data_IF_569230021167
#
_entry.id   IF_569230021167
#
_cell.length_a   1.000
_cell.length_b   1.000
_cell.length_c   1.000
_cell.angle_alpha   90.00
_cell.angle_beta   90.00
_cell.angle_gamma   90.00
#
_symmetry.space_group_name_H-M   'P 1'
#
loop_
_entity.id
_entity.type
_entity.pdbx_description
1 polymer ?
#
# COMPACT_ATOMS: atom_id res chain seq x y z
N UNK A 1 23.48 -5.53 -17.18
CA UNK A 1 22.53 -5.59 -16.98
C UNK A 1 22.17 -5.73 -15.27
N UNK A 2 21.66 -4.29 -14.69
CA UNK A 2 21.65 -4.68 -13.31
C UNK A 2 19.78 -5.26 -13.04
N UNK A 3 19.78 -6.85 -12.58
CA UNK A 3 18.30 -7.36 -12.15
C UNK A 3 18.29 -6.63 -11.43
N UNK A 4 17.08 -6.13 -11.89
CA UNK A 4 15.69 -5.35 -11.21
C UNK A 4 16.38 -6.19 -9.96
N UNK A 5 16.44 -5.60 -8.49
CA UNK A 5 16.64 -6.55 -7.24
C UNK A 5 14.94 -6.61 -6.99
N UNK A 6 13.96 -7.53 -7.37
CA UNK A 6 12.92 -7.55 -7.04
C UNK A 6 12.51 -8.37 -6.35
N UNK A 7 12.35 -8.30 -5.37
CA UNK A 7 12.82 -9.26 -3.71
C UNK A 7 11.61 -10.36 -4.23
N UNK A 8 12.69 -11.40 -4.33
CA UNK A 8 11.49 -12.84 -4.45
C UNK A 8 10.35 -13.18 -3.77
N UNK A 9 10.08 -12.18 -2.61
CA UNK A 9 9.24 -12.13 -1.81
C UNK A 9 8.59 -11.28 -0.93
N UNK A 10 7.61 -10.40 -1.93
CA UNK A 10 7.04 -9.19 -0.81
C UNK A 10 6.58 -9.28 0.27
N UNK A 11 5.98 -10.44 0.80
CA UNK A 11 5.18 -10.50 2.15
C UNK A 11 6.36 -10.68 2.99
N UNK A 12 7.47 -11.43 2.83
CA UNK A 12 8.30 -11.06 3.76
C UNK A 12 9.38 -9.77 3.96
N UNK A 13 9.42 -8.86 3.04
CA UNK A 13 9.62 -7.84 2.66
C UNK A 13 8.83 -6.85 3.70
N UNK A 14 7.41 -6.69 3.73
CA UNK A 14 6.19 -5.93 4.24
C UNK A 14 6.56 -7.04 6.16
N UNK A 15 6.46 -7.72 6.23
CA UNK A 15 6.98 -8.38 7.38
C UNK A 15 8.14 -7.65 8.03
N UNK A 16 9.29 -7.59 7.61
CA UNK A 16 10.67 -6.70 8.02
C UNK A 16 10.47 -5.44 7.86
N UNK A 17 9.24 -4.65 7.63
CA UNK A 17 9.05 -3.26 7.92
C UNK A 17 8.65 -2.67 9.72
N UNK A 18 9.70 -2.04 10.12
CA UNK A 18 9.65 -1.35 11.49
C UNK A 18 9.24 -0.04 11.48
N UNK A 19 9.04 0.49 10.53
CA UNK A 19 7.93 1.93 10.77
C UNK A 19 6.65 2.16 10.05
N UNK A 20 6.07 2.58 10.18
CA UNK A 20 4.36 2.65 10.18
C UNK A 20 4.03 2.45 8.55
N UNK A 21 3.42 2.39 7.68
CA UNK A 21 3.02 2.40 6.35
C UNK A 21 1.79 2.49 6.04
N UNK A 22 1.61 3.36 5.35
CA UNK A 22 0.04 3.84 4.62
C UNK A 22 0.04 3.77 3.30
N UNK A 23 -1.18 2.47 2.65
CA UNK A 23 -1.24 1.72 1.40
C UNK A 23 -2.94 2.66 1.33
N UNK A 24 -2.32 3.08 -0.21
CA UNK A 24 -3.41 3.98 -0.69
C UNK A 24 -3.60 3.48 -2.05
N UNK A 25 -4.75 2.92 -2.66
CA UNK A 25 -4.85 1.95 -4.13
C UNK A 25 -6.71 2.76 -4.26
N UNK A 26 -6.72 2.92 -5.75
CA UNK A 26 -7.70 3.17 -5.83
C UNK A 26 -8.67 2.09 -6.02
N UNK A 27 -9.97 2.41 -5.64
CA UNK A 27 -11.20 1.44 -5.75
C UNK A 27 -11.23 0.45 -6.71
N UNK A 28 -11.31 1.63 -8.12
CA UNK A 28 -11.24 1.27 -9.25
C UNK A 28 -9.70 0.82 -9.85
N UNK A 29 -8.80 0.19 -9.41
CA UNK A 29 -7.76 -0.14 -9.86
C UNK A 29 -7.63 -0.89 -11.00
N UNK A 30 -7.11 -0.72 -12.18
CA UNK A 30 -7.48 -1.75 -13.02
C UNK A 30 -6.23 -2.47 -13.47
N UNK A 31 -5.12 -2.61 -12.83
CA UNK A 31 -3.73 -2.69 -12.65
C UNK A 31 -3.69 -3.11 -11.42
N UNK A 32 -3.75 -2.86 -10.76
CA UNK A 32 -3.82 -3.86 -8.91
C UNK A 32 -4.61 -4.12 -8.35
N UNK A 33 -4.90 -5.54 -7.95
CA UNK A 33 -6.53 -5.53 -6.98
C UNK A 33 -6.19 -5.43 -5.90
N UNK A 34 -7.35 -4.92 -5.00
CA UNK A 34 -7.14 -4.19 -3.80
C UNK A 34 -7.05 -5.10 -2.97
N UNK A 35 -7.95 -6.29 -2.88
CA UNK A 35 -7.80 -7.46 -2.42
C UNK A 35 -6.91 -8.17 -2.14
N UNK A 36 -5.96 -8.41 -3.32
CA UNK A 36 -4.62 -8.57 -3.39
C UNK A 36 -3.63 -8.01 -2.70
N UNK A 37 -3.79 -6.52 -2.41
CA UNK A 37 -2.62 -5.66 -1.78
C UNK A 37 -3.09 -5.67 -0.58
N UNK A 38 -4.42 -6.09 0.03
CA UNK A 38 -4.58 -5.94 1.52
C UNK A 38 -3.60 -7.36 2.10
N UNK A 39 -4.04 -8.35 1.57
CA UNK A 39 -3.11 -9.74 2.09
C UNK A 39 -1.50 -9.05 2.68
N UNK A 40 -1.14 -8.50 2.04
CA UNK A 40 0.07 -7.60 2.32
C UNK A 40 0.10 -6.76 3.28
N UNK A 41 -0.86 -5.77 3.49
CA UNK A 41 -1.22 -5.08 4.49
C UNK A 41 -1.30 -5.84 6.04
N UNK A 42 -2.15 -7.13 5.60
CA UNK A 42 -2.14 -8.01 6.80
C UNK A 42 -0.85 -8.70 7.33
N UNK A 43 0.09 -8.74 6.43
CA UNK A 43 1.57 -9.58 6.78
C UNK A 43 2.29 -8.58 8.03
N UNK A 44 1.66 -7.46 8.05
CA UNK A 44 2.20 -6.14 8.55
C UNK A 44 2.68 -6.72 10.54
N UNK A 45 3.43 -6.40 10.94
CA UNK A 45 3.96 -6.70 12.41
C UNK A 45 2.59 -5.96 13.57
N UNK A 46 1.90 -6.84 14.15
CA UNK A 46 0.75 -6.23 14.87
C UNK A 46 1.50 -4.16 15.31
N UNK A 47 2.71 -4.49 16.31
CA UNK A 47 3.58 -3.25 16.04
C UNK A 47 3.29 -1.63 15.47
N UNK A 48 3.40 -2.47 14.22
CA UNK A 48 3.74 -1.51 12.84
C UNK A 48 2.32 -2.09 12.70
N UNK A 49 1.21 -2.47 12.79
CA UNK A 49 -0.02 -2.13 12.00
C UNK A 49 -0.59 -1.68 12.52
N UNK A 50 -0.52 -1.56 13.97
CA UNK A 50 -1.23 -0.34 15.27
C UNK A 50 -1.54 0.67 14.62
N UNK A 51 -0.33 1.67 13.94
CA UNK A 51 -0.30 2.86 13.27
C UNK A 51 -0.31 2.76 11.69
N UNK A 52 -0.29 1.54 11.15
CA UNK A 52 -0.39 1.84 9.71
C UNK A 52 -2.02 2.02 9.19
N UNK A 53 -2.21 2.20 8.19
CA UNK A 53 -3.52 2.00 7.34
C UNK A 53 -3.79 1.52 6.08
N UNK A 54 -4.81 0.59 5.86
CA UNK A 54 -5.40 0.58 4.07
C UNK A 54 -6.25 1.33 3.89
N UNK A 55 -6.13 1.96 2.76
CA UNK A 55 -7.37 3.03 2.44
C UNK A 55 -7.45 2.96 0.58
N UNK A 56 -8.53 2.55 0.41
CA UNK A 56 -9.68 2.66 -0.59
C UNK A 56 -10.08 3.94 -0.96
N UNK A 57 -9.33 4.34 -1.85
CA UNK A 57 -9.71 5.67 -2.36
C UNK A 57 -11.09 5.79 -3.82
N UNK A 58 -12.04 6.20 -3.31
CA UNK A 58 -13.43 5.63 -3.60
C UNK A 58 -13.43 6.17 -5.61
N UNK A 59 -14.06 5.45 -5.96
CA UNK A 59 -13.94 5.91 -7.32
C UNK A 59 -12.64 6.21 -8.30
N UNK A 60 -11.48 6.13 -7.81
CA UNK A 60 -10.09 6.15 -8.66
C UNK A 60 -10.10 5.04 -8.89
N UNK A 61 -8.88 5.08 -10.06
CA UNK A 61 -8.39 4.19 -11.29
C UNK A 61 -6.99 4.47 -10.53
N UNK A 62 -6.21 3.39 -11.57
CA UNK A 62 -4.18 3.07 -10.80
C UNK A 62 -3.71 5.05 -11.15
N UNK A 63 -4.24 5.95 -12.37
CA UNK A 63 -3.32 7.21 -12.52
C UNK A 63 -4.23 8.13 -11.72
N UNK A 64 -5.65 7.61 -12.04
CA UNK A 64 -6.48 9.19 -10.91
C UNK A 64 -6.02 8.97 -9.30
N UNK A 65 -5.68 8.02 -8.64
CA UNK A 65 -5.07 8.26 -7.32
C UNK A 65 -3.42 9.11 -7.18
N UNK A 66 -3.24 9.74 -8.65
CA UNK A 66 -2.24 10.89 -8.09
C UNK A 66 -2.97 12.15 -8.05
N UNK A 67 -4.21 12.00 -7.87
CA UNK A 67 -4.70 13.66 -8.40
C UNK A 67 -5.43 13.54 -6.50
N UNK A 68 -6.03 12.46 -5.72
CA UNK A 68 -5.89 12.39 -5.09
C UNK A 68 -5.01 12.70 -3.46
N UNK A 69 -3.79 13.60 -3.80
CA UNK A 69 -2.99 14.01 -2.52
C UNK A 69 -3.37 14.81 -1.54
N UNK A 70 -4.47 15.79 -1.73
CA UNK A 70 -4.97 16.31 -0.53
C UNK A 70 -5.43 14.92 0.44
N UNK A 71 -6.17 13.92 0.40
CA UNK A 71 -6.77 12.55 0.89
C UNK A 71 -5.40 11.96 1.04
N UNK A 72 -4.52 11.79 0.61
CA UNK A 72 -3.16 11.02 0.95
C UNK A 72 -2.44 11.84 2.11
N UNK A 73 -2.39 13.11 1.76
CA UNK A 73 -1.42 14.32 2.58
C UNK A 73 -2.23 14.25 3.97
N UNK A 74 -3.67 14.21 4.27
CA UNK A 74 -4.40 14.67 5.86
C UNK A 74 -4.06 13.28 6.25
N UNK A 75 -3.89 12.03 5.85
CA UNK A 75 -3.74 11.01 6.53
C UNK A 75 -2.08 10.54 6.94
N UNK A 76 -1.39 11.31 6.48
CA UNK A 76 0.30 10.99 6.85
C UNK A 76 0.53 12.54 7.75
N UNK A 77 -0.19 13.32 8.20
CA UNK A 77 -0.05 14.06 9.36
C UNK A 77 -0.41 13.64 10.88
#
# INVERSE_FOLDING_TARGET
MAQALTPSSPAEQIRALKAPVHFFIGEKDQLIDPHKLMVYYEELKPSTKADSSFTEIPGADHLSILGAGTTISRKID
#
